data_IF_277133124720
#
_entry.id   IF_277133124720
#
_cell.length_a   1.000
_cell.length_b   1.000
_cell.length_c   1.000
_cell.angle_alpha   90.00
_cell.angle_beta   90.00
_cell.angle_gamma   90.00
#
_symmetry.space_group_name_H-M   'P 1'
#
loop_
_entity.id
_entity.type
_entity.pdbx_description
1 polymer ?
#
# COMPACT_ATOMS: atom_id res chain seq x y z
N UNK A 1 19.08 -7.81 -1.24
CA UNK A 1 17.89 -6.78 -2.02
C UNK A 1 16.76 -7.56 -0.74
N UNK A 2 16.31 -6.30 0.03
CA UNK A 2 15.44 -6.64 1.31
C UNK A 2 14.40 -6.59 0.72
N UNK A 3 12.99 -7.91 1.00
CA UNK A 3 12.12 -7.77 0.49
C UNK A 3 11.27 -7.12 1.46
N UNK A 4 10.94 -5.66 0.82
CA UNK A 4 9.87 -5.25 1.40
C UNK A 4 8.19 -6.06 0.84
N UNK A 5 7.89 -5.60 1.76
CA UNK A 5 6.07 -6.12 1.54
C UNK A 5 5.19 -4.97 1.75
N UNK A 6 4.40 -4.40 0.96
CA UNK A 6 3.78 -3.22 1.02
C UNK A 6 2.19 -3.64 1.41
N UNK A 7 1.76 -3.17 2.57
CA UNK A 7 0.09 -3.71 3.18
C UNK A 7 -0.74 -2.84 3.01
N UNK A 8 -1.70 -2.24 2.45
CA UNK A 8 -2.95 -1.38 2.42
C UNK A 8 -4.21 -1.56 2.96
N UNK A 9 -4.52 -0.99 3.53
CA UNK A 9 -6.33 -1.28 3.90
C UNK A 9 -6.95 -0.41 3.35
N UNK A 10 -7.56 -0.92 2.49
CA UNK A 10 -8.54 0.21 1.19
C UNK A 10 -9.93 -0.30 1.92
N UNK A 11 -10.77 0.70 1.83
CA UNK A 11 -12.11 1.10 2.05
C UNK A 11 -12.72 0.21 1.08
N UNK A 12 -13.24 -0.56 1.36
CA UNK A 12 -14.25 -1.37 -0.24
C UNK A 12 -13.46 -2.45 -0.20
N UNK A 13 -12.86 -2.22 -0.33
CA UNK A 13 -11.53 -3.34 -1.33
C UNK A 13 -10.67 -4.49 -0.06
N UNK A 14 -10.66 -4.04 1.25
CA UNK A 14 -10.03 -4.49 2.39
C UNK A 14 -8.65 -4.66 2.19
N UNK A 15 -7.92 -5.44 2.45
CA UNK A 15 -5.89 -5.72 2.90
C UNK A 15 -5.34 -6.20 1.42
N UNK A 16 -4.97 -4.99 0.77
CA UNK A 16 -3.86 -5.48 -0.54
C UNK A 16 -2.54 -5.57 0.24
N UNK A 17 -1.89 -6.91 -0.05
CA UNK A 17 -0.74 -6.63 0.00
C UNK A 17 0.02 -7.16 -1.49
N UNK A 18 1.45 -6.13 -1.36
CA UNK A 18 1.89 -6.23 -2.74
C UNK A 18 3.71 -6.23 -2.40
N UNK A 19 4.44 -6.66 -3.39
CA UNK A 19 5.84 -6.37 -3.20
C UNK A 19 6.33 -5.60 -4.40
N UNK A 20 6.70 -4.40 -3.89
CA UNK A 20 7.43 -3.07 -4.28
C UNK A 20 8.85 -2.97 -3.81
N UNK A 21 9.57 -1.91 -4.75
CA UNK A 21 10.76 -1.27 -4.36
C UNK A 21 10.47 -0.09 -3.76
N UNK A 22 8.98 0.48 -3.64
CA UNK A 22 8.89 1.90 -2.75
C UNK A 22 7.28 2.24 -3.08
N UNK A 23 6.99 2.59 -2.13
CA UNK A 23 5.45 3.21 -1.63
C UNK A 23 4.80 3.82 -2.92
N UNK A 24 5.46 4.58 -3.99
CA UNK A 24 4.76 4.80 -4.55
C UNK A 24 4.59 4.18 -5.91
N UNK A 25 5.38 3.20 -6.18
CA UNK A 25 5.02 2.05 -7.81
C UNK A 25 3.90 1.16 -6.80
N UNK A 26 3.89 0.94 -5.40
CA UNK A 26 3.14 0.16 -4.82
C UNK A 26 1.26 1.08 -5.01
N UNK A 27 1.70 1.92 -4.53
CA UNK A 27 0.31 3.03 -4.58
C UNK A 27 -0.46 3.08 -6.28
N UNK A 28 1.06 2.80 -7.25
CA UNK A 28 0.43 3.07 -9.07
C UNK A 28 -0.13 1.55 -9.09
N UNK A 29 0.34 0.57 -8.82
CA UNK A 29 -0.13 -0.64 -9.05
C UNK A 29 -1.90 -0.79 -8.21
N UNK A 30 -1.29 -0.21 -7.05
CA UNK A 30 -2.68 0.09 -6.84
C UNK A 30 -3.64 0.56 -7.67
N UNK A 31 -3.76 1.66 -7.47
CA UNK A 31 -4.37 2.13 -8.89
C UNK A 31 -4.47 1.55 -10.24
N UNK A 32 -3.99 0.91 -11.17
CA UNK A 32 -3.70 -0.11 -11.62
C UNK A 32 -4.87 -1.45 -11.39
N UNK A 33 -5.17 -1.82 -10.34
CA UNK A 33 -5.60 -3.19 -10.00
C UNK A 33 -7.09 -2.55 -9.52
N UNK A 34 -7.04 -1.40 -8.49
CA UNK A 34 -8.27 -0.81 -8.50
C UNK A 34 -9.02 0.61 -9.55
N UNK A 35 -9.52 0.31 -10.52
CA UNK A 35 -9.68 0.53 -11.78
C UNK A 35 -9.50 2.58 -11.51
N UNK A 36 -9.15 3.07 -12.58
CA UNK A 36 -9.03 4.25 -12.34
C UNK A 36 -10.44 5.29 -12.11
N UNK A 37 -11.29 4.71 -12.40
CA UNK A 37 -12.98 5.50 -12.26
C UNK A 37 -13.25 5.25 -10.29
N UNK A 38 -12.34 4.56 -9.77
CA UNK A 38 -12.90 4.09 -8.60
C UNK A 38 -12.16 4.97 -7.63
N UNK A 39 -12.77 5.52 -7.00
CA UNK A 39 -12.33 6.66 -5.71
C UNK A 39 -12.74 5.51 -4.51
N UNK A 40 -10.75 5.68 -3.97
CA UNK A 40 -10.72 4.52 -2.78
C UNK A 40 -10.04 5.29 -1.70
N UNK A 41 -10.42 5.01 -0.64
CA UNK A 41 -9.76 5.34 0.58
C UNK A 41 -9.05 4.72 1.49
N UNK A 42 -7.40 4.72 1.53
CA UNK A 42 -6.83 4.13 2.54
C UNK A 42 -7.09 4.28 3.54
N UNK A 43 -7.50 3.59 4.47
CA UNK A 43 -7.62 3.58 6.43
C UNK A 43 -6.23 3.32 6.70
N UNK A 44 -5.06 2.41 6.10
CA UNK A 44 -4.70 1.99 6.70
C UNK A 44 -3.29 1.84 5.85
N UNK A 45 -2.21 1.85 5.92
CA UNK A 45 -0.80 1.26 5.25
C UNK A 45 0.93 1.51 6.22
N UNK A 46 1.10 0.15 5.98
CA UNK A 46 2.12 -0.01 6.31
C UNK A 46 3.27 -1.56 5.17
N UNK A 47 4.78 -0.89 5.72
CA UNK A 47 5.41 -1.68 4.99
C UNK A 47 6.35 -2.35 5.50
N UNK A 48 6.13 -3.87 5.62
CA UNK A 48 7.14 -4.55 6.25
C UNK A 48 8.29 -4.91 5.64
N UNK A 49 9.17 -5.06 6.44
CA UNK A 49 11.04 -4.97 5.72
C UNK A 49 11.60 -6.34 6.41
N UNK A 50 12.16 -7.04 5.69
CA UNK A 50 12.75 -8.56 6.57
C UNK A 50 12.08 -9.23 7.35
N UNK A 51 10.21 -9.10 6.63
CA UNK A 51 9.47 -10.30 7.92
C UNK A 51 9.38 -9.54 9.17
N UNK A 52 10.11 -8.78 9.86
CA UNK A 52 10.21 -7.93 10.94
C UNK A 52 9.97 -6.56 11.25
N UNK A 53 10.12 -6.00 10.40
CA UNK A 53 10.28 -4.31 10.80
C UNK A 53 8.96 -3.38 9.74
N UNK A 54 7.97 -3.66 10.61
CA UNK A 54 6.61 -2.83 9.94
C UNK A 54 6.77 -1.01 10.63
N UNK A 55 6.93 -0.55 9.06
CA UNK A 55 6.65 1.15 9.09
C UNK A 55 5.33 1.17 8.73
N UNK A 56 4.90 2.42 9.76
CA UNK A 56 2.93 2.68 9.52
C UNK A 56 3.53 4.21 8.43
N UNK A 57 2.94 3.67 7.43
CA UNK A 57 2.81 5.17 5.98
C UNK A 57 1.72 5.22 6.58
N UNK A 58 0.83 5.13 6.91
CA UNK A 58 -0.39 5.64 6.84
C UNK A 58 -1.01 7.12 6.66
N UNK A 59 0.01 8.02 7.37
CA UNK A 59 -0.18 9.98 6.96
C UNK A 59 0.50 9.90 5.81
N UNK A 60 1.91 9.05 5.03
CA UNK A 60 1.91 9.31 3.53
C UNK A 60 0.97 8.90 2.81
N UNK A 61 0.02 8.07 2.65
CA UNK A 61 -0.90 7.63 1.92
C UNK A 61 -2.41 8.00 2.01
N UNK A 62 -2.67 8.70 3.15
CA UNK A 62 -3.75 8.96 3.59
C UNK A 62 -4.01 10.60 2.70
N UNK A 63 -3.27 10.90 1.90
CA UNK A 63 -3.23 12.38 0.94
C UNK A 63 -3.11 12.21 -0.23
N UNK A 64 -4.00 11.22 -1.03
CA UNK A 64 -3.80 10.83 -2.74
C UNK A 64 -5.06 11.18 -3.49
#
# INVERSE_FOLDING_TARGET
MDDEKYVFEVEHFGRLEMKGENVYKALEILKGELSPDIQFKILKAHVIKNNDFLIDISEFVATI
#
